data_IF_079880799362
#
_entry.id   IF_079880799362
#
_cell.length_a   1.000
_cell.length_b   1.000
_cell.length_c   1.000
_cell.angle_alpha   90.00
_cell.angle_beta   90.00
_cell.angle_gamma   90.00
#
_symmetry.space_group_name_H-M   'P 1'
#
loop_
_entity.id
_entity.type
_entity.pdbx_description
1 polymer ?
#
# COMPACT_ATOMS: atom_id res chain seq x y z
N UNK A 1 -22.91 -4.43 -12.74
CA UNK A 1 -23.20 -3.93 -11.12
C UNK A 1 -23.92 -2.08 -11.28
N UNK A 2 -25.10 -2.51 -11.02
CA UNK A 2 -25.85 -1.32 -10.83
C UNK A 2 -26.71 -0.67 -9.60
N UNK A 3 -26.47 -1.40 -8.60
CA UNK A 3 -26.99 -1.44 -7.28
C UNK A 3 -25.92 -0.23 -6.11
N UNK A 4 -26.38 0.68 -5.98
CA UNK A 4 -25.54 1.04 -4.77
C UNK A 4 -25.50 0.98 -3.91
N UNK A 5 -24.42 0.55 -2.98
CA UNK A 5 -24.34 0.38 -1.52
C UNK A 5 -23.97 1.18 -0.83
N UNK A 6 -23.13 2.10 -0.77
CA UNK A 6 -22.68 2.88 -0.22
C UNK A 6 -21.96 4.00 -1.09
N UNK A 7 -21.87 5.13 -1.01
CA UNK A 7 -21.41 6.81 -1.35
C UNK A 7 -20.51 7.85 -0.34
N UNK A 8 -19.31 7.95 -1.13
CA UNK A 8 -18.62 9.08 -0.12
C UNK A 8 -17.91 10.21 -1.33
N UNK A 9 -18.40 11.46 -0.77
CA UNK A 9 -17.31 12.62 -1.65
C UNK A 9 -16.55 13.16 -1.07
N UNK A 10 -15.29 13.06 -1.54
CA UNK A 10 -13.75 13.65 -0.77
C UNK A 10 -12.81 13.78 -1.50
N UNK A 11 -11.78 14.06 -1.14
CA UNK A 11 -10.44 14.39 -1.26
C UNK A 11 -9.24 13.69 -2.18
N UNK A 12 -9.31 13.64 -3.35
CA UNK A 12 -8.16 12.33 -3.45
C UNK A 12 -6.98 12.83 -2.89
N UNK A 13 -5.80 11.65 -2.40
CA UNK A 13 -4.61 11.54 -2.87
C UNK A 13 -3.49 12.49 -4.06
N UNK A 14 -2.79 13.24 -3.88
CA UNK A 14 -2.00 13.66 -5.17
C UNK A 14 -1.87 12.90 -6.18
N UNK A 15 -1.25 11.46 -6.37
CA UNK A 15 -1.30 10.48 -7.20
C UNK A 15 -2.80 10.25 -7.75
N UNK A 16 -3.63 10.01 -6.97
CA UNK A 16 -5.13 9.95 -7.52
C UNK A 16 -5.32 10.79 -8.54
N UNK A 17 -5.07 12.05 -8.15
CA UNK A 17 -5.77 13.23 -8.60
C UNK A 17 -4.75 13.47 -10.23
N UNK A 18 -3.51 13.65 -10.07
CA UNK A 18 -2.71 13.13 -11.30
C UNK A 18 -3.16 11.92 -12.26
N UNK A 19 -3.04 10.93 -11.70
CA UNK A 19 -3.87 9.87 -13.12
C UNK A 19 -5.52 10.64 -13.14
N UNK A 20 -6.02 11.23 -13.08
CA UNK A 20 -7.39 11.80 -13.23
C UNK A 20 -7.21 12.71 -14.45
N UNK A 21 -6.13 13.35 -14.22
CA UNK A 21 -5.53 14.83 -14.20
C UNK A 21 -6.73 15.61 -13.69
N UNK A 22 -7.23 15.89 -12.50
CA UNK A 22 -7.49 16.51 -11.66
C UNK A 22 -6.81 17.57 -10.59
N UNK A 23 -7.13 18.70 -10.19
CA UNK A 23 -6.71 18.94 -8.64
C UNK A 23 -6.77 18.62 -7.51
N UNK A 24 -5.93 18.31 -6.66
CA UNK A 24 -5.71 17.44 -5.71
C UNK A 24 -6.89 17.89 -4.84
N UNK A 25 -7.40 19.65 -5.00
CA UNK A 25 -8.04 19.78 -4.44
C UNK A 25 -9.70 19.87 -5.10
N UNK A 26 -9.82 19.24 -6.10
CA UNK A 26 -11.12 18.89 -6.29
C UNK A 26 -11.50 17.89 -5.43
N UNK A 27 -12.84 17.43 -5.52
CA UNK A 27 -14.06 15.93 -4.97
C UNK A 27 -13.64 15.23 -6.10
N UNK A 28 -13.91 14.23 -5.22
CA UNK A 28 -14.52 12.41 -6.07
C UNK A 28 -15.27 12.52 -5.48
N UNK A 29 -16.21 11.59 -6.26
CA UNK A 29 -17.28 10.65 -5.83
C UNK A 29 -16.93 9.51 -5.87
N UNK A 30 -17.00 8.96 -4.58
CA UNK A 30 -16.44 7.32 -4.62
C UNK A 30 -17.92 6.19 -4.20
N UNK A 31 -18.27 5.65 -5.32
CA UNK A 31 -19.41 4.38 -5.07
C UNK A 31 -19.31 2.98 -5.17
N UNK A 32 -19.73 2.68 -4.13
CA UNK A 32 -19.90 1.10 -3.76
C UNK A 32 -20.82 0.31 -4.56
N UNK A 33 -21.21 -0.60 -5.93
CA UNK A 33 -22.01 -1.42 -6.32
C UNK A 33 -21.93 -2.66 -6.23
N UNK A 34 -23.30 -2.99 -6.10
CA UNK A 34 -23.47 -4.15 -5.90
C UNK A 34 -23.98 -5.41 -7.29
N UNK A 35 -23.93 -6.70 -7.96
CA UNK A 35 -24.27 -7.25 -8.51
C UNK A 35 -26.10 -7.34 -7.90
N UNK A 36 -27.24 -7.18 -8.34
CA UNK A 36 -28.65 -7.61 -8.21
C UNK A 36 -28.85 -8.83 -7.78
N UNK A 37 -29.03 -9.33 -6.56
CA UNK A 37 -29.22 -10.39 -6.20
C UNK A 37 -30.30 -10.94 -6.95
N UNK A 38 -30.21 -11.90 -7.78
CA UNK A 38 -31.46 -12.80 -9.05
C UNK A 38 -31.69 -13.81 -8.29
N UNK A 39 -32.80 -13.76 -7.08
CA UNK A 39 -33.67 -15.20 -6.58
C UNK A 39 -33.62 -16.27 -7.19
N UNK A 40 -33.91 -15.99 -8.59
CA UNK A 40 -34.40 -17.10 -9.55
C UNK A 40 -33.52 -17.63 -10.53
N UNK A 41 -32.63 -17.61 -10.28
CA UNK A 41 -31.26 -19.29 -10.68
C UNK A 41 -30.85 -19.36 -9.60
N UNK A 42 -31.00 -21.23 -9.84
CA UNK A 42 -29.96 -22.17 -8.66
C UNK A 42 -28.78 -22.18 -8.28
N UNK A 43 -28.02 -21.10 -9.14
CA UNK A 43 -26.55 -20.72 -8.74
C UNK A 43 -26.64 -19.76 -8.08
N UNK A 44 -26.30 -20.07 -6.99
CA UNK A 44 -25.85 -18.79 -5.70
C UNK A 44 -24.60 -18.36 -6.14
N UNK A 45 -24.64 -17.09 -7.32
CA UNK A 45 -23.44 -16.73 -7.65
C UNK A 45 -23.51 -15.92 -6.38
N UNK A 46 -22.04 -15.71 -6.24
CA UNK A 46 -21.16 -14.98 -5.14
C UNK A 46 -21.21 -13.65 -5.53
N UNK A 47 -21.73 -13.14 -4.31
CA UNK A 47 -22.37 -11.54 -4.38
C UNK A 47 -20.90 -10.73 -5.05
N UNK A 48 -20.81 -9.74 -6.20
CA UNK A 48 -19.95 -9.30 -6.38
C UNK A 48 -19.96 -7.46 -6.49
N UNK A 49 -18.85 -7.05 -6.08
CA UNK A 49 -19.20 -5.77 -5.35
C UNK A 49 -17.78 -4.83 -6.21
N UNK A 50 -18.49 -3.98 -6.50
CA UNK A 50 -16.99 -2.79 -7.23
C UNK A 50 -16.84 -1.25 -6.45
N UNK A 51 -15.98 -1.39 -6.25
CA UNK A 51 -15.63 0.66 -6.25
C UNK A 51 -15.14 0.92 -7.33
N UNK A 52 -15.91 2.16 -7.45
CA UNK A 52 -16.28 3.43 -8.43
C UNK A 52 -15.73 4.32 -8.43
N UNK A 53 -15.08 5.48 -9.27
CA UNK A 53 -14.64 6.79 -9.11
C UNK A 53 -15.15 7.67 -9.57
N UNK A 54 -15.66 8.52 -9.60
CA UNK A 54 -15.65 9.59 -10.49
C UNK A 54 -15.69 10.66 -10.50
N UNK A 55 -15.22 11.87 -11.02
CA UNK A 55 -14.81 12.92 -11.58
C UNK A 55 -16.18 13.99 -11.19
N UNK A 56 -16.05 14.52 -10.32
CA UNK A 56 -17.37 15.91 -10.64
C UNK A 56 -17.62 16.42 -12.15
N UNK A 57 -16.33 16.70 -12.45
CA UNK A 57 -16.62 17.27 -14.29
C UNK A 57 -17.16 16.44 -15.30
N UNK A 58 -16.99 14.60 -14.69
CA UNK A 58 -17.77 13.60 -15.56
C UNK A 58 -19.45 13.39 -15.46
N UNK A 59 -19.65 13.74 -14.08
CA UNK A 59 -21.14 13.72 -13.52
C UNK A 59 -21.42 15.18 -13.79
N UNK A 60 -21.03 16.37 -14.05
CA UNK A 60 -21.37 17.35 -14.44
C UNK A 60 -21.91 17.25 -16.57
N UNK A 61 -20.62 16.55 -17.17
CA UNK A 61 -20.62 16.29 -18.54
C UNK A 61 -22.06 15.83 -19.03
N UNK A 62 -22.14 14.57 -18.18
CA UNK A 62 -23.00 13.81 -18.35
C UNK A 62 -24.86 14.22 -18.04
N UNK A 63 -24.82 14.97 -16.98
CA UNK A 63 -25.90 15.48 -16.24
C UNK A 63 -26.62 17.02 -17.74
N UNK A 64 -25.82 17.72 -17.93
CA UNK A 64 -25.41 19.22 -19.03
C UNK A 64 -26.24 18.16 -20.58
N UNK A 65 -25.40 17.38 -20.91
CA UNK A 65 -25.65 16.42 -21.71
C UNK A 65 -27.14 15.87 -22.25
N UNK A 66 -27.59 14.85 -20.40
CA UNK A 66 -28.62 14.86 -21.01
C UNK A 66 -30.12 16.13 -20.78
N UNK A 67 -30.02 17.04 -19.77
CA UNK A 67 -30.51 18.56 -19.80
C UNK A 67 -30.49 19.17 -21.64
N UNK A 68 -29.47 19.04 -22.36
CA UNK A 68 -29.42 20.04 -23.66
C UNK A 68 -30.12 18.87 -24.49
N UNK A 69 -30.15 17.42 -24.49
CA UNK A 69 -30.70 16.40 -25.11
C UNK A 69 -32.01 16.69 -25.36
N UNK A 70 -32.83 16.90 -23.94
CA UNK A 70 -34.41 17.18 -23.58
C UNK A 70 -34.72 18.77 -24.32
N UNK A 71 -33.69 19.66 -23.72
CA UNK A 71 -33.82 20.92 -24.29
C UNK A 71 -33.67 20.76 -26.31
N UNK A 72 -33.63 19.46 -27.31
CA UNK A 72 -33.06 19.73 -27.89
C UNK A 72 -34.67 18.45 -28.66
N UNK A 73 -35.58 18.71 -27.78
CA UNK A 73 -37.04 17.75 -28.26
C UNK A 73 -37.07 16.58 -27.44
N UNK A 74 -35.62 15.52 -27.62
CA UNK A 74 -35.63 13.95 -27.94
C UNK A 74 -35.78 13.58 -26.27
N UNK A 75 -36.19 12.89 -26.31
CA UNK A 75 -36.96 12.01 -25.29
C UNK A 75 -37.88 12.46 -24.37
N UNK A 76 -37.57 12.20 -22.67
CA UNK A 76 -39.20 12.32 -22.11
C UNK A 76 -38.56 13.05 -20.86
N UNK A 77 -39.51 13.89 -20.49
CA UNK A 77 -39.57 14.41 -18.97
C UNK A 77 -39.57 13.59 -18.14
N UNK A 78 -39.20 13.51 -16.74
CA UNK A 78 -39.53 12.72 -15.91
C UNK A 78 -38.36 13.12 -14.25
N UNK A 79 -38.36 11.57 -13.59
CA UNK A 79 -38.54 10.31 -13.88
C UNK A 79 -40.40 10.01 -13.44
N UNK A 80 -40.49 8.85 -14.05
CA UNK A 80 -41.72 9.00 -13.88
C UNK A 80 -42.56 8.75 -12.75
N UNK A 81 -41.95 8.09 -11.68
CA UNK A 81 -42.15 8.44 -9.99
C UNK A 81 -42.63 9.92 -9.57
N UNK A 82 -42.28 10.52 -10.02
CA UNK A 82 -42.69 12.13 -9.70
C UNK A 82 -43.71 12.99 -10.69
N UNK A 83 -43.94 12.48 -11.81
CA UNK A 83 -45.03 12.56 -12.60
C UNK A 83 -44.69 12.01 -13.99
N UNK A 84 -45.79 11.95 -14.75
CA UNK A 84 -46.23 11.15 -16.03
C UNK A 84 -45.39 11.97 -17.10
N UNK A 85 -44.62 10.67 -17.74
CA UNK A 85 -43.41 10.93 -18.45
C UNK A 85 -44.26 11.37 -20.10
N UNK A 86 -43.90 13.09 -20.28
CA UNK A 86 -44.14 14.06 -21.16
C UNK A 86 -42.68 13.98 -22.38
N UNK A 87 -43.46 14.33 -23.57
CA UNK A 87 -42.15 14.42 -24.54
C UNK A 87 -41.17 15.90 -24.23
N UNK A 88 -39.90 15.89 -24.05
CA UNK A 88 -39.50 16.79 -23.87
C UNK A 88 -39.49 18.09 -25.28
N UNK A 89 -39.70 19.19 -24.82
CA UNK A 89 -39.96 20.21 -25.90
C UNK A 89 -38.69 20.71 -26.24
N UNK A 90 -38.44 21.47 -27.63
CA UNK A 90 -37.58 22.15 -27.79
C UNK A 90 -37.80 23.46 -27.58
N UNK A 91 -36.59 24.24 -27.16
CA UNK A 91 -36.40 25.32 -26.83
C UNK A 91 -35.31 25.92 -26.68
N UNK A 92 -34.59 27.03 -27.30
CA UNK A 92 -33.29 27.88 -27.83
C UNK A 92 -33.20 28.46 -26.40
N UNK A 93 -32.75 27.43 -25.57
CA UNK A 93 -32.12 27.85 -24.59
C UNK A 93 -30.61 27.35 -24.24
N UNK A 94 -29.23 28.70 -24.00
CA UNK A 94 -28.16 28.10 -24.26
C UNK A 94 -28.28 27.21 -22.25
N UNK A 95 -27.75 25.95 -22.63
CA UNK A 95 -27.51 25.51 -21.50
C UNK A 95 -25.74 24.86 -21.47
N UNK A 96 -25.25 25.86 -20.14
CA UNK A 96 -24.14 26.13 -19.84
C UNK A 96 -24.02 25.24 -18.82
N UNK A 97 -22.68 25.30 -17.70
CA UNK A 97 -22.47 24.82 -16.43
C UNK A 97 -23.07 25.36 -15.50
N UNK A 98 -23.47 26.61 -15.65
CA UNK A 98 -24.52 27.39 -14.49
C UNK A 98 -25.98 27.38 -14.84
N UNK A 99 -26.12 26.21 -15.76
CA UNK A 99 -27.64 26.16 -15.51
C UNK A 99 -28.18 25.92 -14.33
N UNK A 100 -29.51 26.55 -14.13
CA UNK A 100 -30.10 26.19 -12.60
C UNK A 100 -31.51 25.76 -12.85
N UNK A 101 -32.21 25.72 -14.56
CA UNK A 101 -33.77 24.93 -14.17
C UNK A 101 -34.32 26.49 -14.13
N UNK A 102 -33.71 27.55 -14.18
CA UNK A 102 -34.71 28.65 -14.25
C UNK A 102 -35.57 29.23 -15.44
N UNK A 103 -35.63 28.07 -16.23
CA UNK A 103 -36.55 27.75 -17.36
C UNK A 103 -37.65 27.02 -17.21
N UNK A 104 -39.21 26.96 -16.83
CA UNK A 104 -40.12 26.04 -16.66
C UNK A 104 -40.96 25.39 -18.08
N UNK A 105 -39.67 24.89 -19.06
CA UNK A 105 -39.92 24.44 -20.00
C UNK A 105 -40.04 22.68 -19.85
N UNK A 106 -38.80 22.52 -19.40
CA UNK A 106 -38.59 20.49 -19.80
C UNK A 106 -37.93 20.25 -18.18
N UNK A 107 -39.08 20.49 -17.05
CA UNK A 107 -38.81 19.93 -15.62
C UNK A 107 -40.10 18.76 -15.46
N UNK A 108 -39.78 17.73 -14.42
CA UNK A 108 -38.49 17.34 -14.11
C UNK A 108 -38.01 16.46 -15.22
N UNK A 109 -36.15 16.52 -15.39
CA UNK A 109 -35.52 15.85 -16.02
C UNK A 109 -35.43 14.85 -16.11
N UNK A 110 -35.29 13.81 -17.00
CA UNK A 110 -35.08 12.38 -16.60
C UNK A 110 -33.95 11.92 -16.55
N UNK A 111 -32.90 12.40 -17.65
CA UNK A 111 -31.78 11.78 -17.72
C UNK A 111 -31.47 10.40 -18.24
N UNK A 112 -31.83 10.23 -19.31
CA UNK A 112 -31.90 9.08 -19.83
C UNK A 112 -30.67 8.02 -19.88
N UNK A 113 -29.39 9.04 -20.66
CA UNK A 113 -27.99 8.34 -20.39
C UNK A 113 -27.19 8.32 -18.85
N UNK A 114 -26.96 7.08 -18.26
CA UNK A 114 -26.51 7.09 -17.14
C UNK A 114 -24.93 7.60 -16.71
N UNK A 115 -24.42 8.00 -15.71
CA UNK A 115 -23.21 8.15 -15.86
C UNK A 115 -22.26 6.90 -15.36
N UNK A 116 -21.46 6.53 -16.31
CA UNK A 116 -20.61 5.21 -16.26
C UNK A 116 -19.07 5.86 -15.58
N UNK A 117 -18.78 4.45 -15.07
CA UNK A 117 -17.33 4.30 -14.57
C UNK A 117 -16.58 2.93 -14.47
N UNK A 118 -15.44 2.85 -14.38
CA UNK A 118 -15.11 1.72 -14.58
C UNK A 118 -14.56 1.01 -12.85
N UNK A 119 -15.10 0.09 -12.91
CA UNK A 119 -14.71 -0.77 -11.37
C UNK A 119 -13.15 -0.75 -11.04
N UNK A 120 -12.67 0.03 -10.11
CA UNK A 120 -11.10 -0.26 -9.64
C UNK A 120 -10.82 -1.32 -8.98
N UNK A 121 -11.68 -1.81 -8.52
CA UNK A 121 -11.51 -2.69 -7.60
C UNK A 121 -12.39 -3.52 -7.48
N UNK A 122 -12.83 -5.20 -7.23
CA UNK A 122 -14.21 -5.67 -6.96
C UNK A 122 -13.61 -6.59 -5.72
N UNK A 123 -14.59 -7.20 -4.87
CA UNK A 123 -15.08 -7.81 -3.75
C UNK A 123 -16.08 -8.68 -3.68
N UNK A 124 -16.20 -9.76 -3.04
CA UNK A 124 -17.10 -10.33 -2.57
C UNK A 124 -17.72 -10.37 -1.53
N UNK A 125 -17.77 -9.09 -0.59
CA UNK A 125 -18.41 -8.72 0.91
C UNK A 125 -19.60 -7.32 0.75
N UNK A 126 -20.50 -7.49 0.88
CA UNK A 126 -21.69 -6.24 1.29
C UNK A 126 -20.91 -5.21 2.06
N UNK A 127 -21.01 -4.12 1.51
CA UNK A 127 -20.34 -2.48 2.11
C UNK A 127 -21.50 -1.99 2.33
N UNK A 128 -22.07 -1.47 3.92
CA UNK A 128 -22.87 -0.49 4.52
C UNK A 128 -22.29 0.87 4.56
N UNK A 129 -20.73 1.29 4.34
CA UNK A 129 -20.00 2.53 4.46
C UNK A 129 -18.65 2.97 3.99
N UNK A 130 -18.35 3.85 3.40
CA UNK A 130 -17.60 4.31 2.80
C UNK A 130 -16.57 5.61 3.24
N UNK A 131 -15.73 5.76 3.63
CA UNK A 131 -14.94 7.08 3.71
C UNK A 131 -13.75 6.93 2.56
N UNK A 132 -13.24 8.02 2.18
CA UNK A 132 -12.16 8.50 1.40
C UNK A 132 -11.46 10.01 1.52
N UNK A 133 -10.45 9.60 2.13
CA UNK A 133 -8.99 10.67 2.47
C UNK A 133 -7.46 10.59 1.81
N UNK A 134 -7.12 11.58 1.83
CA UNK A 134 -5.46 11.46 1.84
C UNK A 134 -4.56 11.46 2.46
N UNK A 135 -4.16 10.33 2.29
CA UNK A 135 -2.38 10.20 3.00
C UNK A 135 -1.38 11.11 2.48
N UNK A 136 -0.58 11.44 3.31
CA UNK A 136 0.63 12.12 3.18
C UNK A 136 1.69 11.79 2.21
N UNK A 137 1.94 10.32 2.21
CA UNK A 137 2.29 9.60 1.06
C UNK A 137 2.04 9.79 -0.67
N UNK A 138 0.56 11.00 -0.67
CA UNK A 138 0.10 10.82 -1.56
C UNK A 138 -0.66 10.10 -2.41
N UNK A 139 -1.31 8.92 -1.30
CA UNK A 139 -1.96 8.03 -1.78
C UNK A 139 -3.14 8.45 -2.03
N UNK A 140 -4.09 7.83 -1.94
CA UNK A 140 -5.80 7.87 -1.39
C UNK A 140 -6.03 6.59 -0.85
N UNK A 141 -6.59 6.64 0.41
CA UNK A 141 -6.37 5.97 1.29
C UNK A 141 -7.98 6.11 1.47
N UNK A 142 -9.14 4.47 1.52
CA UNK A 142 -10.75 4.30 1.76
C UNK A 142 -10.65 3.62 3.01
N UNK A 143 -11.65 3.56 3.67
CA UNK A 143 -11.87 2.50 4.63
C UNK A 143 -13.32 2.64 4.22
N UNK A 144 -13.45 1.16 4.18
CA UNK A 144 -14.72 0.03 3.51
C UNK A 144 -15.49 -0.47 5.24
N UNK A 145 -16.40 -0.19 5.61
CA UNK A 145 -17.11 -0.54 6.43
C UNK A 145 -18.25 -1.99 6.02
N UNK A 146 -17.92 -2.92 6.45
CA UNK A 146 -19.00 -3.66 5.95
C UNK A 146 -19.88 -4.65 7.00
N UNK A 147 -20.90 -4.86 6.75
CA UNK A 147 -22.40 -5.43 6.86
C UNK A 147 -21.97 -6.57 8.51
N UNK A 148 -20.61 -6.94 8.76
CA UNK A 148 -20.35 -7.97 9.49
C UNK A 148 -19.77 -7.31 10.65
N UNK A 149 -18.86 -6.27 10.52
CA UNK A 149 -18.69 -5.10 11.86
C UNK A 149 -17.31 -4.80 11.28
N UNK A 150 -16.75 -5.42 10.06
CA UNK A 150 -15.39 -5.42 9.79
C UNK A 150 -15.32 -3.86 8.75
N UNK A 151 -13.88 -3.52 8.77
CA UNK A 151 -13.30 -2.14 8.14
C UNK A 151 -12.38 -2.59 7.22
N UNK A 152 -12.47 -2.93 5.96
CA UNK A 152 -11.36 -2.93 4.95
C UNK A 152 -10.16 -1.75 4.67
N UNK A 153 -9.28 -1.54 5.00
CA UNK A 153 -8.70 -0.87 4.59
C UNK A 153 -7.85 -0.83 2.87
N UNK A 154 -8.16 0.39 2.10
CA UNK A 154 -7.89 -0.07 0.66
C UNK A 154 -6.61 1.42 0.82
N UNK A 155 -5.73 0.91 -0.27
CA UNK A 155 -5.05 2.29 -0.66
C UNK A 155 -5.07 2.33 -2.13
N UNK A 156 -5.38 3.69 -2.99
CA UNK A 156 -4.94 4.04 -4.19
C UNK A 156 -3.84 4.93 -4.33
N UNK A 157 -3.33 4.70 -5.49
CA UNK A 157 -2.13 5.26 -6.05
C UNK A 157 -2.58 5.59 -7.88
N UNK A 158 -3.43 5.12 -8.08
CA UNK A 158 -3.94 5.24 -9.49
C UNK A 158 -5.41 4.36 -9.64
N UNK A 159 -5.98 4.98 -10.93
CA UNK A 159 -7.02 3.87 -11.07
C UNK A 159 -6.86 2.47 -11.52
N UNK A 160 -5.63 2.39 -11.93
CA UNK A 160 -4.60 0.98 -12.39
C UNK A 160 -4.36 0.54 -11.09
N UNK A 161 -3.73 0.88 -9.75
CA UNK A 161 -3.08 0.81 -8.59
C UNK A 161 -3.73 0.99 -7.52
N UNK A 162 -4.73 0.30 -7.24
CA UNK A 162 -5.90 -0.05 -6.36
C UNK A 162 -5.04 -1.67 -5.78
N UNK A 163 -5.30 -1.16 -3.75
CA UNK A 163 -4.60 -2.52 -3.25
C UNK A 163 -5.06 -2.78 -2.22
N UNK A 164 -5.71 -3.97 -1.43
CA UNK A 164 -6.40 -3.67 -0.30
C UNK A 164 -5.34 -3.92 0.81
N UNK A 165 -4.85 -3.42 2.04
CA UNK A 165 -3.69 -3.49 2.61
C UNK A 165 -3.96 -3.81 3.76
N UNK A 166 -5.59 -3.59 4.45
CA UNK A 166 -5.43 -4.32 5.85
C UNK A 166 -7.15 -4.21 6.11
N UNK A 167 -6.97 -5.05 7.30
CA UNK A 167 -8.52 -5.44 7.52
C UNK A 167 -8.41 -5.35 8.91
N UNK A 168 -9.85 -4.56 9.67
CA UNK A 168 -9.65 -4.20 11.55
C UNK A 168 -11.34 -5.06 11.26
N UNK A 169 -11.62 -5.86 12.53
CA UNK A 169 -12.48 -6.41 13.12
C UNK A 169 -13.19 -5.77 14.05
N UNK A 170 -13.73 -4.92 13.85
CA UNK A 170 -13.95 -3.90 14.78
C UNK A 170 -15.33 -4.22 15.88
N UNK A 171 -16.34 -5.33 15.39
CA UNK A 171 -17.43 -5.21 16.18
C UNK A 171 -17.93 -6.70 15.27
N UNK A 172 -18.99 -7.77 16.17
CA UNK A 172 -19.08 -8.90 15.34
C UNK A 172 -20.01 -9.26 15.19
N UNK A 173 -20.82 -9.31 13.53
CA UNK A 173 -22.17 -9.25 13.18
C UNK A 173 -22.89 -7.81 13.38
N UNK A 174 -22.42 -6.93 13.42
CA UNK A 174 -23.25 -5.09 13.51
C UNK A 174 -22.17 -4.36 12.50
N UNK A 175 -22.80 -3.96 11.44
CA UNK A 175 -22.54 -3.19 10.44
C UNK A 175 -22.15 -1.87 10.98
N UNK A 176 -21.15 -1.59 10.10
CA UNK A 176 -20.37 -0.52 10.20
C UNK A 176 -21.34 0.61 9.31
N UNK A 177 -22.21 1.70 10.16
CA UNK A 177 -23.62 2.41 9.95
C UNK A 177 -22.67 3.91 8.51
N UNK A 178 -21.83 4.31 9.69
CA UNK A 178 -21.19 5.22 9.27
C UNK A 178 -19.48 5.78 9.60
N UNK A 179 -19.04 6.69 8.89
CA UNK A 179 -17.23 7.09 9.02
C UNK A 179 -17.60 8.44 9.54
N UNK A 180 -16.90 9.07 9.82
CA UNK A 180 -17.21 10.79 9.87
C UNK A 180 -14.91 10.92 10.53
N UNK A 181 -14.37 11.96 9.37
CA UNK A 181 -12.85 12.51 9.94
C UNK A 181 -13.48 13.80 10.76
N UNK A 182 -13.40 13.93 11.75
CA UNK A 182 -13.26 15.46 12.17
C UNK A 182 -12.19 16.31 11.26
N UNK A 183 -12.54 17.78 10.94
CA UNK A 183 -11.96 18.57 10.37
C UNK A 183 -10.41 19.26 10.24
N UNK A 184 -10.71 18.76 12.59
CA UNK A 184 -9.53 19.28 13.70
C UNK A 184 -8.64 17.94 13.73
N UNK A 185 -8.78 16.93 13.47
CA UNK A 185 -8.40 15.88 13.65
C UNK A 185 -8.18 14.56 12.74
N UNK A 186 -7.34 14.72 11.45
CA UNK A 186 -7.09 13.85 10.62
C UNK A 186 -6.25 12.62 10.91
N UNK A 187 -6.59 12.28 12.22
CA UNK A 187 -5.26 11.34 13.06
C UNK A 187 -6.21 10.13 13.50
N UNK A 188 -7.65 10.64 13.66
CA UNK A 188 -8.63 9.59 14.17
C UNK A 188 -10.10 10.13 13.09
N UNK A 189 -10.29 8.35 13.18
CA UNK A 189 -12.03 8.05 12.48
C UNK A 189 -13.13 7.57 13.53
N UNK A 190 -14.10 8.65 13.34
CA UNK A 190 -15.09 7.96 14.36
C UNK A 190 -15.78 7.08 13.50
N UNK A 191 -16.12 5.98 14.20
CA UNK A 191 -16.94 4.75 13.14
C UNK A 191 -18.47 4.57 13.96
N UNK A 192 -19.32 4.56 13.71
CA UNK A 192 -20.77 4.66 13.95
C UNK A 192 -21.47 3.28 13.68
N UNK A 193 -21.71 2.86 14.74
CA UNK A 193 -22.46 1.51 14.55
C UNK A 193 -24.23 1.54 15.05
N UNK A 194 -25.24 0.92 15.00
CA UNK A 194 -25.98 1.15 16.33
C UNK A 194 -26.34 0.60 17.23
N UNK A 195 -25.05 0.44 17.74
CA UNK A 195 -24.92 0.58 19.21
C UNK A 195 -24.02 1.56 19.71
N UNK A 196 -22.51 1.94 19.41
CA UNK A 196 -21.40 2.39 19.70
C UNK A 196 -21.10 3.36 19.22
N UNK A 197 -20.79 4.20 19.09
CA UNK A 197 -19.79 5.74 18.91
C UNK A 197 -18.88 5.30 19.28
N UNK A 198 -17.13 4.57 18.39
CA UNK A 198 -15.90 4.52 18.47
C UNK A 198 -15.11 5.54 17.77
N UNK A 199 -14.42 5.78 18.73
CA UNK A 199 -13.12 6.38 18.00
C UNK A 199 -11.99 5.88 17.80
N UNK A 200 -10.89 5.49 16.49
CA UNK A 200 -10.46 4.76 15.93
C UNK A 200 -9.46 5.55 15.62
N UNK A 201 -8.18 5.63 16.15
CA UNK A 201 -6.54 6.07 15.16
C UNK A 201 -6.94 5.65 14.40
N UNK A 202 -6.52 6.38 13.01
CA UNK A 202 -6.09 6.09 11.36
C UNK A 202 -5.04 5.17 11.30
N UNK A 203 -4.33 5.10 12.14
CA UNK A 203 -2.81 3.82 12.39
C UNK A 203 -2.41 4.26 13.34
N UNK A 204 -1.95 2.45 14.03
CA UNK A 204 -0.76 2.52 14.86
C UNK A 204 0.02 1.55 14.79
N UNK A 205 1.13 2.52 13.86
CA UNK A 205 2.51 2.39 13.43
C UNK A 205 2.91 1.07 14.98
N UNK A 206 3.14 1.69 15.96
CA UNK A 206 4.04 0.96 16.95
C UNK A 206 3.39 -0.67 17.31
N UNK A 207 2.57 -0.76 16.12
CA UNK A 207 2.02 -2.90 16.29
C UNK A 207 3.23 -3.22 15.43
N UNK A 208 4.27 -2.40 14.10
CA UNK A 208 5.24 -3.28 13.44
C UNK A 208 6.56 -3.25 14.10
N UNK A 209 6.67 -4.72 13.88
CA UNK A 209 8.34 -5.01 14.68
C UNK A 209 9.27 -4.85 13.60
N UNK A 210 8.53 -4.74 12.30
CA UNK A 210 9.86 -4.61 11.21
C UNK A 210 9.45 -3.60 10.39
N UNK A 211 10.48 -3.74 9.33
CA UNK A 211 10.65 -2.50 8.51
C UNK A 211 9.32 -3.13 7.38
N UNK A 212 9.22 -4.14 6.50
CA UNK A 212 8.52 -4.68 5.70
C UNK A 212 7.05 -4.53 6.16
N UNK A 213 7.07 -4.60 7.01
CA UNK A 213 5.29 -4.06 8.09
C UNK A 213 4.74 -3.01 7.95
N UNK A 214 5.83 -2.30 8.46
CA UNK A 214 5.65 -1.25 8.68
C UNK A 214 5.24 -0.23 7.89
N UNK A 215 6.12 0.02 6.74
CA UNK A 215 6.39 0.54 5.36
C UNK A 215 4.85 -0.26 4.43
N UNK A 216 4.24 -1.36 4.25
CA UNK A 216 2.98 -1.78 4.33
C UNK A 216 1.73 -0.84 4.61
N UNK A 217 1.95 0.07 5.83
CA UNK A 217 0.36 1.02 6.00
C UNK A 217 1.40 2.42 5.62
N UNK A 218 0.64 2.71 4.72
CA UNK A 218 0.76 4.26 3.93
C UNK A 218 1.44 5.94 4.66
N UNK A 219 0.95 5.24 6.37
CA UNK A 219 0.66 6.54 7.52
C UNK A 219 1.89 6.38 8.38
N UNK A 220 2.65 5.08 8.06
CA UNK A 220 4.15 4.65 9.21
C UNK A 220 4.91 4.95 8.11
N UNK A 221 6.23 5.09 9.01
CA UNK A 221 7.47 5.33 8.83
C UNK A 221 8.58 4.32 9.23
N UNK A 222 9.44 4.24 8.59
CA UNK A 222 10.69 3.17 9.32
C UNK A 222 11.60 3.71 10.18
N UNK A 223 12.97 4.26 11.22
CA UNK A 223 13.65 4.80 11.68
C UNK A 223 14.45 3.54 11.79
N UNK A 224 15.36 3.68 10.79
CA UNK A 224 16.38 2.30 10.94
C UNK A 224 17.39 2.42 11.75
N UNK A 225 17.48 3.57 12.77
CA UNK A 225 18.61 3.65 13.54
C UNK A 225 18.00 3.05 15.05
N UNK A 226 16.75 3.59 15.03
CA UNK A 226 16.14 2.98 16.24
C UNK A 226 15.49 2.03 16.16
N UNK A 227 15.31 1.14 15.14
CA UNK A 227 14.43 0.40 14.30
C UNK A 227 13.19 0.47 14.76
N UNK A 228 12.55 1.29 14.91
CA UNK A 228 11.23 1.29 15.40
C UNK A 228 10.62 2.04 13.98
N UNK A 229 9.06 1.46 14.26
CA UNK A 229 8.28 2.19 13.45
C UNK A 229 7.48 3.09 14.10
N UNK A 230 7.04 4.26 13.17
CA UNK A 230 6.46 5.50 13.58
C UNK A 230 5.75 5.85 12.73
N UNK A 231 4.43 6.89 13.31
CA UNK A 231 3.60 7.66 12.49
C UNK A 231 4.52 8.93 11.79
N UNK A 232 3.95 8.58 10.53
CA UNK A 232 4.33 9.85 9.78
C UNK A 232 3.80 10.94 9.90
N UNK A 233 4.20 12.01 10.14
CA UNK A 233 4.03 13.64 10.40
C UNK A 233 4.57 14.39 9.71
N UNK A 234 4.18 15.44 9.35
CA UNK A 234 4.84 16.67 9.24
C UNK A 234 6.46 17.43 9.70
N UNK A 235 6.15 16.81 11.04
CA UNK A 235 7.26 17.64 11.87
C UNK A 235 8.83 16.12 11.93
N UNK A 236 8.53 14.98 11.82
CA UNK A 236 9.97 14.38 11.79
C UNK A 236 10.73 14.11 10.49
N UNK A 237 12.11 14.48 11.29
CA UNK A 237 13.14 15.02 10.86
C UNK A 237 13.52 13.74 9.91
N UNK A 238 13.70 13.93 8.58
CA UNK A 238 14.06 13.12 7.22
C UNK A 238 15.02 11.94 6.94
N UNK A 239 16.20 12.69 7.95
CA UNK A 239 17.78 11.94 7.86
C UNK A 239 17.90 10.21 7.64
N UNK A 240 16.90 9.92 8.94
CA UNK A 240 17.08 8.55 8.61
C UNK A 240 15.33 7.65 8.67
N UNK A 241 15.12 8.28 7.92
CA UNK A 241 13.60 7.81 7.92
C UNK A 241 13.85 7.02 6.05
N UNK A 242 13.34 5.70 6.61
CA UNK A 242 12.99 5.29 5.23
C UNK A 242 11.72 5.13 4.99
N UNK A 243 11.72 5.11 3.64
CA UNK A 243 10.21 5.19 2.52
C UNK A 243 10.43 3.72 1.38
N UNK A 244 11.39 2.77 1.59
CA UNK A 244 11.59 1.47 1.65
C UNK A 244 12.74 1.14 2.56
N UNK A 245 12.70 -0.03 2.61
CA UNK A 245 13.16 -1.31 3.28
C UNK A 245 14.63 -1.03 2.69
N UNK A 246 15.84 -1.08 3.43
CA UNK A 246 17.22 -1.51 3.34
C UNK A 246 17.40 -2.56 2.90
N UNK A 247 18.04 -3.19 2.24
CA UNK A 247 18.35 -4.57 1.40
C UNK A 247 19.33 -4.56 0.82
N UNK A 248 20.03 -5.95 0.74
CA UNK A 248 21.36 -5.98 0.08
C UNK A 248 20.89 -6.86 -1.32
N UNK A 249 21.72 -6.09 -2.52
CA UNK A 249 21.02 -6.41 -4.12
C UNK A 249 22.02 -7.27 -4.60
N UNK A 250 23.65 -7.26 -4.44
CA UNK A 250 24.44 -8.32 -4.28
C UNK A 250 25.67 -8.79 -3.36
N UNK A 251 26.88 -9.82 -3.27
CA UNK A 251 27.57 -10.26 -2.42
C UNK A 251 28.33 -10.01 -3.00
N UNK A 252 29.51 -9.36 -2.69
CA UNK A 252 31.15 -9.67 -3.73
C UNK A 252 31.62 -9.94 -2.89
N UNK A 253 33.08 -10.69 -2.95
CA UNK A 253 34.01 -10.61 -2.27
C UNK A 253 35.46 -10.18 -2.94
N UNK A 254 36.61 -9.62 -2.09
CA UNK A 254 37.87 -8.97 -2.69
C UNK A 254 38.78 -9.90 -2.93
N UNK A 255 39.02 -11.27 -2.99
CA UNK A 255 39.36 -12.36 -3.39
C UNK A 255 38.35 -13.98 -3.45
N UNK A 256 38.49 -14.01 -5.03
CA UNK A 256 37.37 -15.21 -5.29
C UNK A 256 38.53 -16.27 -5.55
N UNK A 257 39.99 -16.29 -4.93
CA UNK A 257 40.78 -17.49 -5.06
C UNK A 257 40.75 -18.39 -3.73
N UNK A 258 39.38 -18.38 -2.60
CA UNK A 258 38.84 -19.10 -2.33
C UNK A 258 38.19 -20.86 -2.92
N UNK A 259 37.60 -20.25 -4.09
CA UNK A 259 37.24 -21.58 -4.79
C UNK A 259 38.79 -22.33 -5.20
N UNK A 260 39.85 -21.81 -5.67
CA UNK A 260 40.78 -22.36 -5.87
C UNK A 260 41.88 -23.07 -4.71
N UNK A 261 41.42 -22.22 -3.77
CA UNK A 261 42.19 -22.57 -2.64
C UNK A 261 41.32 -23.92 -1.58
N UNK A 262 40.04 -24.28 -2.21
CA UNK A 262 39.38 -24.55 -1.27
C UNK A 262 38.80 -26.41 -2.01
N UNK A 263 39.45 -26.08 -2.88
CA UNK A 263 39.34 -27.73 -3.83
C UNK A 263 39.94 -28.65 -3.23
N UNK A 264 40.93 -28.57 -2.12
CA UNK A 264 41.97 -29.53 -1.47
C UNK A 264 42.21 -29.11 0.08
N UNK A 265 41.43 -28.22 0.58
CA UNK A 265 41.94 -28.06 2.26
C UNK A 265 41.30 -29.18 2.45
N UNK A 266 41.84 -29.32 3.79
CA UNK A 266 41.79 -30.63 4.85
C UNK A 266 41.19 -29.50 5.92
N UNK A 267 40.20 -30.10 6.63
CA UNK A 267 39.25 -28.89 7.37
C UNK A 267 40.34 -28.80 8.74
N UNK A 268 41.02 -29.28 8.82
CA UNK A 268 41.60 -30.25 10.28
C UNK A 268 43.38 -29.25 10.51
N UNK A 269 43.94 -28.55 9.53
CA UNK A 269 45.29 -28.38 9.26
C UNK A 269 45.38 -26.74 8.45
N UNK A 270 44.43 -26.99 7.60
CA UNK A 270 45.29 -25.22 6.05
C UNK A 270 44.55 -24.40 6.86
N UNK A 271 43.64 -23.77 7.61
CA UNK A 271 43.04 -22.83 8.21
C UNK A 271 43.83 -21.89 8.59
N UNK A 272 45.15 -21.77 9.20
CA UNK A 272 45.82 -20.87 10.29
C UNK A 272 46.83 -20.03 9.28
N UNK A 273 46.85 -19.82 7.94
CA UNK A 273 47.99 -19.10 7.38
C UNK A 273 47.41 -17.98 6.09
N UNK A 274 46.32 -18.37 5.45
CA UNK A 274 46.21 -18.01 4.35
C UNK A 274 44.72 -16.75 4.10
N UNK A 275 44.10 -16.51 5.05
CA UNK A 275 42.70 -15.39 5.41
C UNK A 275 43.28 -14.08 5.79
N UNK A 276 44.11 -13.51 5.44
CA UNK A 276 44.97 -12.49 5.90
C UNK A 276 44.22 -11.55 4.89
N UNK A 277 43.06 -10.76 5.29
CA UNK A 277 42.27 -9.32 4.71
C UNK A 277 41.55 -9.78 3.77
N UNK A 278 40.23 -10.52 3.84
CA UNK A 278 39.49 -10.76 3.18
C UNK A 278 38.35 -10.34 3.79
N UNK A 279 37.55 -9.72 2.74
CA UNK A 279 36.29 -8.42 2.96
C UNK A 279 35.34 -9.37 2.32
N UNK A 280 34.18 -8.96 2.86
CA UNK A 280 32.61 -9.54 2.08
C UNK A 280 32.22 -8.17 1.59
N UNK A 281 31.75 -7.82 0.48
CA UNK A 281 31.43 -6.33 0.29
C UNK A 281 30.06 -6.51 0.15
N UNK A 282 29.26 -5.34 0.71
CA UNK A 282 27.20 -5.73 0.55
C UNK A 282 26.78 -4.84 -0.55
N UNK A 283 26.46 -4.80 -1.64
CA UNK A 283 26.44 -3.36 -2.58
C UNK A 283 24.15 -3.33 -1.74
N UNK A 284 24.30 -2.31 -1.72
CA UNK A 284 23.20 -1.76 -0.40
C UNK A 284 22.33 -0.82 -1.07
N UNK A 285 20.85 -0.75 -1.10
CA UNK A 285 19.56 -0.06 -1.41
C UNK A 285 18.92 0.66 -0.84
N UNK A 286 18.86 1.43 -0.45
CA UNK A 286 17.70 2.31 0.42
C UNK A 286 18.45 2.38 1.55
N UNK A 287 19.45 2.11 2.37
CA UNK A 287 20.14 2.69 2.98
C UNK A 287 20.27 4.24 3.06
N UNK A 288 19.55 5.26 3.92
CA UNK A 288 20.12 6.34 4.02
C UNK A 288 21.40 6.27 4.73
N UNK A 289 21.80 7.78 4.93
CA UNK A 289 23.48 8.00 5.48
C UNK A 289 23.63 8.06 6.96
N UNK A 290 24.05 6.93 7.58
CA UNK A 290 23.99 6.88 8.47
C UNK A 290 25.59 7.14 9.69
N UNK A 291 25.64 7.73 10.54
CA UNK A 291 26.51 7.85 10.91
C UNK A 291 27.19 6.85 12.56
N UNK A 292 28.09 6.05 12.50
CA UNK A 292 28.06 5.22 13.66
C UNK A 292 29.17 4.53 13.35
N UNK A 293 29.75 3.29 14.22
CA UNK A 293 30.67 2.12 14.32
C UNK A 293 29.58 0.89 13.29
N UNK A 294 30.24 0.27 11.98
CA UNK A 294 29.02 -0.79 11.47
C UNK A 294 30.18 -1.94 12.59
N UNK A 295 29.12 -2.63 12.35
CA UNK A 295 29.77 -4.36 12.72
C UNK A 295 29.50 -5.47 12.25
N UNK A 296 29.84 -6.31 11.62
CA UNK A 296 29.61 -7.37 10.78
C UNK A 296 29.35 -8.92 11.72
N UNK A 297 27.80 -9.07 11.73
CA UNK A 297 27.92 -10.56 12.48
C UNK A 297 27.35 -11.71 11.97
N UNK A 298 27.92 -12.86 11.83
CA UNK A 298 28.16 -13.67 11.27
C UNK A 298 27.23 -14.69 12.34
N UNK A 299 26.54 -15.26 11.94
CA UNK A 299 25.66 -16.69 12.54
C UNK A 299 25.31 -17.59 11.93
N UNK A 300 25.53 -18.78 12.46
CA UNK A 300 25.15 -19.83 12.09
C UNK A 300 25.59 -21.39 12.86
N UNK A 301 25.29 -22.04 13.21
CA UNK A 301 25.22 -23.53 13.59
C UNK A 301 25.83 -23.66 15.05
N UNK A 302 25.45 -22.66 15.46
CA UNK A 302 25.12 -22.15 17.00
C UNK A 302 26.45 -21.39 17.32
N UNK A 303 27.10 -20.77 16.89
CA UNK A 303 27.98 -19.71 16.55
C UNK A 303 27.43 -18.17 16.07
N UNK A 304 28.09 -17.27 16.91
CA UNK A 304 27.55 -15.86 16.54
C UNK A 304 29.42 -15.17 16.60
N UNK A 305 29.96 -14.81 15.31
CA UNK A 305 31.27 -14.24 15.35
C UNK A 305 31.08 -12.46 14.79
N UNK A 306 31.78 -11.65 15.67
CA UNK A 306 31.87 -10.53 15.48
C UNK A 306 32.58 -9.28 14.44
N UNK A 307 32.64 -8.94 13.29
CA UNK A 307 33.93 -7.73 13.03
C UNK A 307 33.45 -7.30 12.74
N UNK A 308 34.87 -5.62 12.22
CA UNK A 308 34.30 -4.42 12.02
C UNK A 308 33.66 -4.42 10.79
N UNK A 309 33.02 -3.72 10.77
CA UNK A 309 32.54 -2.88 9.56
C UNK A 309 32.81 -1.62 8.91
N UNK A 310 32.97 -1.34 7.58
CA UNK A 310 33.07 0.01 7.18
C UNK A 310 32.00 0.48 5.73
N UNK A 311 31.21 1.83 6.05
CA UNK A 311 30.91 1.91 4.89
C UNK A 311 31.69 3.16 3.86
N UNK A 312 32.31 3.10 3.08
CA UNK A 312 33.52 4.00 2.75
C UNK A 312 32.51 4.67 1.12
N UNK A 313 31.30 4.36 1.12
CA UNK A 313 30.22 4.82 0.16
C UNK A 313 28.99 4.88 0.16
N UNK A 314 27.99 5.35 -0.65
CA UNK A 314 26.73 5.38 -0.42
C UNK A 314 26.24 4.16 -0.74
N UNK A 315 26.88 3.36 -1.51
CA UNK A 315 26.48 2.03 -2.44
C UNK A 315 26.60 0.80 -1.13
N UNK A 316 27.74 0.69 -0.68
CA UNK A 316 28.66 -0.37 0.06
C UNK A 316 28.67 -0.77 1.13
N UNK A 317 28.86 -1.52 1.77
CA UNK A 317 29.14 -2.22 3.15
C UNK A 317 30.71 -2.87 3.05
N UNK A 318 31.21 -2.41 3.86
CA UNK A 318 32.52 -3.79 3.72
C UNK A 318 32.74 -4.46 4.85
N UNK A 319 32.15 -5.72 4.90
CA UNK A 319 32.33 -6.90 6.33
C UNK A 319 33.76 -7.55 6.41
N UNK A 320 34.79 -7.15 7.46
CA UNK A 320 35.94 -7.78 7.47
C UNK A 320 35.67 -9.39 7.47
N UNK A 321 36.00 -10.07 7.14
CA UNK A 321 36.08 -11.81 7.08
C UNK A 321 36.53 -12.49 8.75
N UNK A 322 35.47 -13.27 9.70
CA UNK A 322 36.11 -13.78 10.53
C UNK A 322 37.76 -14.94 10.44
N UNK A 323 38.52 -14.37 11.13
CA UNK A 323 39.80 -15.31 11.38
C UNK A 323 38.97 -16.84 11.14
N UNK A 324 40.52 -17.46 10.82
CA UNK A 324 40.76 -18.37 10.31
C UNK A 324 39.75 -19.82 11.53
N UNK A 325 40.81 -19.76 12.97
CA UNK A 325 40.73 -19.87 13.77
C UNK A 325 39.33 -19.75 13.94
N UNK A 326 38.64 -18.75 13.93
CA UNK A 326 37.24 -18.52 14.42
C UNK A 326 36.18 -19.33 13.36
N UNK A 327 36.26 -19.58 12.32
CA UNK A 327 35.43 -20.03 11.73
C UNK A 327 35.49 -21.70 11.63
N UNK A 328 36.27 -22.35 12.82
CA UNK A 328 35.96 -23.58 13.28
C UNK A 328 35.18 -24.08 13.86
N UNK A 329 34.61 -22.70 14.41
CA UNK A 329 33.26 -22.90 15.25
C UNK A 329 31.90 -23.46 14.29
N UNK A 330 32.21 -23.28 12.92
CA UNK A 330 30.95 -23.61 11.70
C UNK A 330 31.16 -24.49 11.70
N UNK A 331 30.32 -25.89 11.93
CA UNK A 331 30.85 -27.39 11.36
C UNK A 331 30.26 -27.30 9.72
N UNK A 332 31.46 -27.60 9.27
CA UNK A 332 31.66 -28.30 7.73
C UNK A 332 30.21 -29.52 7.71
N UNK A 333 28.99 -29.07 6.54
CA UNK A 333 28.17 -30.26 6.66
C UNK A 333 28.81 -30.19 5.27
N UNK A 334 28.71 -31.32 4.67
CA UNK A 334 29.50 -31.65 2.94
C UNK A 334 29.33 -30.91 2.16
N UNK A 335 30.52 -30.06 2.02
CA UNK A 335 31.22 -29.22 1.58
C UNK A 335 30.80 -27.96 1.14
N UNK A 336 29.61 -27.42 2.20
CA UNK A 336 29.16 -26.54 2.63
C UNK A 336 29.36 -25.09 3.72
N UNK A 337 29.67 -23.98 3.18
CA UNK A 337 30.06 -23.22 4.64
C UNK A 337 29.14 -21.73 4.23
N UNK A 338 28.21 -21.74 4.89
CA UNK A 338 27.08 -20.20 5.15
C UNK A 338 26.85 -20.14 6.36
N UNK A 339 26.14 -18.55 6.28
CA UNK A 339 25.91 -17.98 7.46
C UNK A 339 25.00 -16.84 7.05
N UNK A 340 23.91 -16.74 8.32
CA UNK A 340 23.61 -15.39 8.11
C UNK A 340 23.99 -14.18 8.51
N UNK A 341 24.44 -13.42 7.37
CA UNK A 341 25.12 -12.18 8.08
C UNK A 341 24.48 -10.51 8.30
N UNK A 342 24.45 -10.30 9.24
CA UNK A 342 23.61 -9.24 9.99
C UNK A 342 24.92 -7.98 9.86
N UNK A 343 24.19 -6.70 9.66
CA UNK A 343 25.07 -5.75 9.61
C UNK A 343 24.27 -4.59 10.96
N UNK A 344 25.23 -4.52 11.80
CA UNK A 344 24.92 -3.62 12.65
C UNK A 344 25.07 -2.49 13.05
N UNK A 345 24.40 -1.40 13.20
CA UNK A 345 24.88 0.26 13.34
C UNK A 345 24.62 0.09 14.86
N UNK A 346 26.27 0.57 15.82
CA UNK A 346 25.85 1.23 17.03
C UNK A 346 25.10 -0.40 17.71
N UNK A 347 25.54 -1.17 17.67
CA UNK A 347 24.64 -2.71 17.99
C UNK A 347 22.72 -2.43 17.72
N UNK A 348 22.27 -1.92 16.36
CA UNK A 348 20.86 -1.99 15.89
C UNK A 348 21.25 -2.61 14.81
N UNK A 349 20.78 -3.91 14.70
CA UNK A 349 20.82 -4.94 13.08
C UNK A 349 19.99 -3.79 12.23
N UNK A 350 20.71 -3.11 10.65
CA UNK A 350 20.33 -2.33 10.30
C UNK A 350 19.79 -3.30 8.71
N UNK A 351 20.57 -4.04 8.84
CA UNK A 351 20.38 -5.02 7.27
C UNK A 351 20.86 -6.53 7.40
N UNK A 352 20.16 -7.49 6.78
CA UNK A 352 20.29 -8.99 7.07
C UNK A 352 20.28 -10.00 5.84
N UNK A 353 21.75 -10.91 5.41
CA UNK A 353 21.55 -11.51 4.40
C UNK A 353 22.23 -13.01 4.29
N UNK A 354 21.80 -13.78 3.73
CA UNK A 354 22.31 -15.07 3.49
C UNK A 354 23.56 -14.98 2.89
N UNK A 355 25.12 -15.61 3.64
CA UNK A 355 26.39 -15.47 2.06
C UNK A 355 26.85 -17.13 2.68
N UNK A 356 26.83 -17.19 1.17
CA UNK A 356 27.55 -18.84 1.52
C UNK A 356 29.07 -18.37 0.52
N UNK A 357 29.87 -18.80 1.84
CA UNK A 357 31.88 -18.81 1.20
C UNK A 357 31.89 -20.18 0.46
N UNK A 358 31.70 -21.11 0.40
CA UNK A 358 31.85 -22.47 -0.08
C UNK A 358 30.04 -22.92 -0.92
N UNK A 359 29.80 -22.69 -2.23
CA UNK A 359 28.43 -23.19 -2.56
C UNK A 359 28.32 -24.98 -2.08
N UNK A 360 26.81 -24.82 -2.22
CA UNK A 360 26.37 -26.53 -1.63
C UNK A 360 26.27 -26.85 -3.33
N UNK A 361 26.83 -28.36 -3.56
CA UNK A 361 26.80 -29.15 -4.76
C UNK A 361 25.32 -29.53 -4.21
N UNK A 362 24.64 -29.43 -4.80
CA UNK A 362 23.35 -30.43 -5.27
C UNK A 362 23.31 -31.16 -6.18
N UNK A 363 23.51 -32.46 -5.37
CA UNK A 363 23.62 -34.10 -6.04
C UNK A 363 22.04 -34.07 -6.47
N UNK A 364 21.78 -33.46 -8.17
CA UNK A 364 20.92 -34.17 -8.81
C UNK A 364 20.83 -35.73 -8.95
N UNK A 365 19.92 -36.41 -7.82
CA UNK A 365 19.85 -38.01 -7.96
C UNK A 365 18.43 -38.17 -8.54
#
# INVERSE_FOLDING_TARGET
>A
MDFLQAAYTGKPGHLLAKSLGISPKDDLLFGIFGSKFQENRLTTRDEEFALCVYTLRSIDLILKRNIQTCFQGIGNIGPDHVGPPLNCRTANIPIGDNYCGQYDVNHPINGPEPIQSQGILSFNRSASSIIAFPAQNGETIIFLGLQKGTIKKIRIRSILFVEEYGEIKLTIGIPILQFTLPAMDQNNVFVLTSKKLIKMAVEVCSCYDSCVGCLRDPFCGWNIQTHSCFVLDNETDHNSTAQQCPSVSHINRTKDNISSALQNINPSTDWTENITKNEIILTVVNLPQLRGQYTCVFNGYGATLKTDGERPDMESIHCAMPMGKDLQLYPFVKDCLGFELSVLLENTSILSTSVSIKPCEIRQT
#
